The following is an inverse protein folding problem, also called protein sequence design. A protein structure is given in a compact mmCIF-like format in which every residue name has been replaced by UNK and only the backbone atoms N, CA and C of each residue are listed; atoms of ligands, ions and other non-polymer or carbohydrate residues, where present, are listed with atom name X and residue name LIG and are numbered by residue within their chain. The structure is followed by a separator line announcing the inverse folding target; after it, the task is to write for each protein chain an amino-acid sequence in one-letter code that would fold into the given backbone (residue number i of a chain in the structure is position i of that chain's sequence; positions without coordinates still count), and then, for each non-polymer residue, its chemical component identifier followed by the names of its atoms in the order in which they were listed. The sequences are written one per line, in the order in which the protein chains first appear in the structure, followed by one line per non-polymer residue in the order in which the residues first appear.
data_IF_735165756967
#
_entry.id   IF_735165756967
#
_cell.length_a   1.000
_cell.length_b   1.000
_cell.length_c   1.000
_cell.angle_alpha   90.00
_cell.angle_beta   90.00
_cell.angle_gamma   90.00
#
_symmetry.space_group_name_H-M   'P 1'
#
loop_
_entity.id
_entity.type
_entity.pdbx_description
1 polymer ?
#
# COMPACT_ATOMS: atom_id res chain seq x y z
N UNK A 1 -36.98 -51.07 11.50
CA UNK A 1 -36.96 -49.64 11.58
C UNK A 1 -35.31 -49.24 11.40
N UNK A 2 -34.75 -49.39 10.19
CA UNK A 2 -33.02 -49.25 10.06
C UNK A 2 -32.65 -48.36 10.14
N UNK A 3 -31.37 -48.22 10.88
CA UNK A 3 -30.46 -47.40 11.09
C UNK A 3 -29.52 -47.46 10.03
N UNK A 4 -29.67 -46.19 9.40
CA UNK A 4 -28.21 -45.99 8.24
C UNK A 4 -27.33 -44.95 8.74
N UNK A 5 -26.09 -45.68 8.58
CA UNK A 5 -24.68 -44.70 8.57
C UNK A 5 -24.56 -44.48 7.57
N UNK A 6 -23.84 -43.03 6.77
CA UNK A 6 -23.57 -42.60 5.81
C UNK A 6 -22.24 -42.00 6.10
N UNK A 7 -21.28 -42.63 5.39
CA UNK A 7 -20.10 -42.12 5.23
C UNK A 7 -19.76 -41.04 4.48
N UNK A 8 -20.07 -39.56 4.55
CA UNK A 8 -19.07 -38.79 3.06
C UNK A 8 -18.16 -38.93 3.12
N UNK A 9 -17.62 -39.50 1.75
CA UNK A 9 -16.22 -39.43 1.12
C UNK A 9 -16.06 -37.84 0.71
N UNK A 10 -15.18 -37.15 1.14
CA UNK A 10 -14.99 -35.60 0.52
C UNK A 10 -13.61 -35.75 -0.72
N UNK A 11 -13.83 -36.32 -1.70
CA UNK A 11 -12.67 -36.15 -2.81
C UNK A 11 -12.44 -34.81 -2.92
N UNK A 12 -11.44 -34.50 -2.49
CA UNK A 12 -10.67 -33.12 -2.85
C UNK A 12 -10.08 -32.95 -4.25
N UNK A 13 -10.42 -32.57 -5.23
CA UNK A 13 -9.63 -32.91 -6.48
C UNK A 13 -9.21 -31.32 -6.74
N UNK A 14 -7.73 -31.42 -6.18
CA UNK A 14 -6.65 -30.32 -6.40
C UNK A 14 -6.57 -29.87 -8.07
N UNK A 15 -7.60 -28.75 -8.01
CA UNK A 15 -7.58 -28.09 -9.33
C UNK A 15 -6.27 -27.10 -9.68
N UNK A 16 -5.39 -27.10 -10.15
CA UNK A 16 -4.47 -26.42 -10.59
C UNK A 16 -4.85 -25.28 -11.29
N UNK A 17 -5.63 -24.29 -10.78
CA UNK A 17 -5.84 -22.79 -11.38
C UNK A 17 -5.22 -22.38 -12.21
N UNK A 18 -4.80 -22.25 -13.34
CA UNK A 18 -4.02 -21.22 -14.16
C UNK A 18 -3.88 -20.19 -13.91
N UNK A 19 -3.05 -18.94 -13.14
CA UNK A 19 -3.16 -17.30 -13.73
C UNK A 19 -3.64 -17.00 -15.11
N UNK A 20 -4.75 -16.53 -15.36
CA UNK A 20 -4.78 -15.62 -16.30
C UNK A 20 -4.50 -14.47 -16.01
N UNK A 21 -3.05 -14.28 -16.41
CA UNK A 21 -3.03 -12.94 -16.50
C UNK A 21 -3.53 -11.94 -17.32
N UNK A 22 -4.57 -10.73 -16.39
CA UNK A 22 -4.74 -10.06 -17.45
C UNK A 22 -4.42 -8.60 -17.88
N UNK A 23 -4.06 -9.24 -19.17
CA UNK A 23 -3.56 -8.41 -20.54
C UNK A 23 -4.07 -6.74 -20.32
N UNK A 24 -3.72 -5.59 -19.66
CA UNK A 24 -4.51 -4.52 -20.33
C UNK A 24 -3.45 -4.09 -21.38
N UNK A 25 -4.33 -3.35 -21.87
CA UNK A 25 -4.07 -2.88 -23.66
C UNK A 25 -2.45 -1.64 -23.99
N UNK A 26 -1.58 -2.29 -23.79
CA UNK A 26 -0.49 -1.09 -24.23
C UNK A 26 -0.80 -0.61 -25.64
N UNK A 27 -0.54 0.76 -25.37
CA UNK A 27 -0.51 1.75 -26.53
C UNK A 27 0.35 1.74 -27.33
N UNK A 28 0.76 1.32 -28.89
CA UNK A 28 1.89 1.31 -29.56
C UNK A 28 2.38 2.71 -29.56
N UNK A 29 3.77 2.70 -28.56
CA UNK A 29 4.73 2.90 -29.42
C UNK A 29 6.09 2.80 -29.70
N UNK A 30 6.59 3.03 -31.02
CA UNK A 30 7.89 2.56 -31.23
C UNK A 30 9.16 3.14 -31.76
N UNK A 31 9.56 2.70 -30.87
CA UNK A 31 11.05 3.20 -30.76
C UNK A 31 12.00 2.28 -29.90
N UNK A 32 13.31 1.97 -30.32
CA UNK A 32 14.31 1.18 -29.81
C UNK A 32 15.27 2.38 -29.08
N UNK A 33 15.55 2.10 -27.89
CA UNK A 33 16.74 2.72 -26.57
C UNK A 33 15.85 1.81 -25.76
N UNK A 34 17.02 1.49 -24.56
CA UNK A 34 16.86 1.02 -23.61
C UNK A 34 16.24 2.13 -22.47
N UNK A 35 14.94 2.41 -22.77
CA UNK A 35 14.34 3.07 -21.54
C UNK A 35 14.01 2.53 -20.06
N UNK A 36 14.22 2.94 -19.28
CA UNK A 36 14.01 2.89 -17.79
C UNK A 36 12.53 2.92 -17.47
N UNK A 37 11.81 1.41 -16.90
CA UNK A 37 10.78 1.91 -17.09
C UNK A 37 10.09 2.67 -15.55
N UNK A 38 9.72 3.94 -16.57
CA UNK A 38 8.70 4.97 -15.38
C UNK A 38 7.43 4.41 -15.79
N UNK A 39 6.48 4.21 -14.71
CA UNK A 39 5.08 4.60 -15.03
C UNK A 39 4.02 3.32 -14.22
N UNK A 40 3.41 4.09 -13.17
CA UNK A 40 2.18 3.39 -12.24
C UNK A 40 1.02 2.54 -13.01
N UNK A 41 1.74 1.42 -14.10
CA UNK A 41 0.36 0.59 -14.61
C UNK A 41 1.25 -0.94 -14.04
N UNK A 42 1.75 -1.12 -13.78
CA UNK A 42 2.14 -2.72 -12.78
C UNK A 42 1.81 -2.85 -11.31
N UNK A 43 1.21 -3.60 -10.86
CA UNK A 43 0.89 -3.84 -9.07
C UNK A 43 2.38 -4.15 -8.45
N UNK A 44 2.52 -3.22 -7.90
CA UNK A 44 3.90 -3.44 -6.75
C UNK A 44 4.13 -4.64 -5.60
N UNK A 45 5.04 -5.15 -6.01
CA UNK A 45 5.45 -6.31 -5.16
C UNK A 45 5.26 -6.58 -3.65
N UNK A 46 4.27 -7.04 -2.85
CA UNK A 46 4.72 -7.33 -1.43
C UNK A 46 5.51 -7.37 -1.24
N UNK A 47 6.50 -6.48 -0.16
CA UNK A 47 7.90 -6.46 0.08
C UNK A 47 8.04 -6.94 1.19
N UNK A 48 7.33 -5.60 2.43
CA UNK A 48 7.21 -6.32 3.99
C UNK A 48 6.10 -7.64 4.40
N UNK A 49 6.40 -8.04 5.07
CA UNK A 49 5.39 -9.12 5.63
C UNK A 49 4.37 -8.91 5.80
N UNK A 50 2.90 -9.39 5.64
CA UNK A 50 1.91 -8.97 6.52
C UNK A 50 1.02 -9.80 6.72
N UNK A 51 -0.40 -9.43 7.38
CA UNK A 51 -1.16 -10.82 8.41
C UNK A 51 -2.26 -9.57 8.07
N UNK A 52 -2.91 -10.85 7.23
CA UNK A 52 -4.47 -10.75 6.98
C UNK A 52 -5.54 -11.10 7.77
N UNK A 53 -6.68 -10.06 8.40
CA UNK A 53 -7.81 -10.41 9.41
C UNK A 53 -9.13 -10.31 8.56
N UNK A 54 -9.98 -11.21 8.39
CA UNK A 54 -11.25 -11.58 8.33
C UNK A 54 -11.22 -11.97 6.88
N UNK A 55 -12.03 -11.80 6.18
CA UNK A 55 -12.04 -12.39 4.69
C UNK A 55 -11.19 -12.48 3.69
N UNK A 56 -10.20 -12.94 3.34
CA UNK A 56 -9.30 -12.63 2.88
C UNK A 56 -9.98 -12.39 1.47
N UNK A 57 -9.93 -11.07 1.04
CA UNK A 57 -10.56 -10.87 -0.14
C UNK A 57 -9.12 -10.78 -1.20
N UNK A 58 -8.58 -11.50 -1.99
CA UNK A 58 -8.08 -10.63 -2.64
C UNK A 58 -7.51 -9.44 -2.99
N UNK A 59 -6.17 -8.69 -2.52
CA UNK A 59 -5.68 -7.72 -3.06
C UNK A 59 -4.90 -8.37 -3.90
N UNK A 60 -4.40 -7.76 -4.60
CA UNK A 60 -3.84 -7.96 -6.09
C UNK A 60 -2.76 -9.31 -6.12
N UNK A 61 -2.59 -9.52 -4.90
CA UNK A 61 -1.73 -10.77 -4.70
C UNK A 61 -2.31 -11.76 -3.81
N UNK A 62 -1.77 -12.94 -3.98
CA UNK A 62 -2.11 -14.23 -3.48
C UNK A 62 -1.56 -14.10 -2.12
N UNK A 63 -2.47 -14.66 -1.13
CA UNK A 63 -2.28 -14.78 0.48
C UNK A 63 -1.09 -16.09 0.65
N UNK A 64 0.00 -16.26 0.86
CA UNK A 64 1.28 -17.25 0.50
C UNK A 64 2.14 -16.77 1.14
N UNK A 65 2.80 -18.29 1.01
CA UNK A 65 4.73 -17.94 1.37
C UNK A 65 5.42 -17.39 0.87
N UNK A 66 6.21 -16.75 1.29
CA UNK A 66 7.79 -16.07 0.84
C UNK A 66 8.10 -16.16 -0.89
N UNK A 67 7.88 -15.87 -1.75
CA UNK A 67 8.06 -15.98 -2.63
C UNK A 67 9.51 -14.64 -3.44
N UNK A 68 10.38 -15.66 -3.86
CA UNK A 68 11.96 -15.06 -4.63
C UNK A 68 11.29 -14.10 -5.79
N UNK A 69 12.12 -12.88 -5.96
CA UNK A 69 12.08 -12.49 -7.30
C UNK A 69 12.80 -12.96 -8.01
N UNK A 70 11.77 -13.25 -8.95
CA UNK A 70 12.43 -14.05 -10.81
C UNK A 70 12.45 -12.91 -11.72
N UNK A 71 13.51 -13.20 -12.69
CA UNK A 71 14.23 -12.71 -14.07
C UNK A 71 15.43 -11.99 -13.85
N UNK A 72 16.25 -11.83 -14.77
CA UNK A 72 17.69 -11.01 -14.69
C UNK A 72 17.25 -9.21 -14.14
N UNK A 73 18.04 -9.05 -13.18
CA UNK A 73 17.85 -8.13 -12.06
C UNK A 73 18.54 -6.91 -13.28
N UNK A 74 18.43 -5.53 -12.93
CA UNK A 74 18.68 -4.06 -13.58
C UNK A 74 19.53 -3.71 -12.92
N UNK A 75 20.66 -3.01 -13.73
CA UNK A 75 21.47 -2.43 -13.23
C UNK A 75 21.58 -0.89 -14.07
N UNK A 76 22.25 0.05 -13.40
CA UNK A 76 22.62 1.72 -14.29
C UNK A 76 21.50 2.95 -13.52
N UNK A 77 21.49 2.39 -12.26
CA UNK A 77 20.60 2.96 -11.49
C UNK A 77 21.32 4.73 -10.77
N UNK A 78 20.81 5.96 -10.64
CA UNK A 78 21.54 6.45 -9.81
C UNK A 78 22.01 6.43 -8.51
N UNK A 79 21.45 5.58 -7.64
CA UNK A 79 21.52 5.41 -6.49
C UNK A 79 23.16 4.36 -6.40
N UNK A 80 23.46 3.67 -7.13
CA UNK A 80 24.42 2.61 -7.75
C UNK A 80 24.27 2.00 -8.89
N UNK A 81 25.38 2.58 -9.64
CA UNK A 81 25.28 2.36 -11.01
C UNK A 81 25.59 1.19 -11.84
N UNK A 82 26.17 0.33 -10.39
CA UNK A 82 27.00 -0.67 -10.63
C UNK A 82 26.11 -2.25 -10.07
N UNK A 83 25.88 -1.57 -8.86
CA UNK A 83 24.55 -2.81 -8.15
C UNK A 83 23.37 -3.06 -9.21
N UNK A 84 23.06 -4.33 -8.82
CA UNK A 84 21.91 -4.89 -9.70
C UNK A 84 20.79 -4.85 -8.97
N UNK A 85 19.61 -4.93 -9.46
CA UNK A 85 17.89 -4.69 -8.62
C UNK A 85 17.20 -5.29 -9.09
N UNK A 86 16.44 -6.13 -8.14
CA UNK A 86 14.51 -6.27 -8.71
C UNK A 86 14.19 -5.05 -8.38
N UNK A 87 13.08 -4.79 -9.59
CA UNK A 87 12.51 -3.38 -9.73
C UNK A 87 11.32 -4.25 -9.41
N UNK A 88 10.60 -3.39 -9.03
CA UNK A 88 9.08 -3.22 -8.84
C UNK A 88 7.83 -2.96 -9.56
N UNK A 89 7.09 -3.78 -10.45
CA UNK A 89 6.40 -3.20 -11.29
C UNK A 89 7.18 -3.65 -12.62
N UNK A 90 8.38 -4.44 -12.53
CA UNK A 90 9.38 -5.33 -13.35
C UNK A 90 9.37 -6.51 -13.19
N UNK A 91 9.70 -6.92 -12.32
CA UNK A 91 10.02 -8.27 -11.36
C UNK A 91 8.75 -8.60 -10.40
N UNK A 92 8.23 -9.87 -10.25
CA UNK A 92 7.07 -10.25 -9.14
C UNK A 92 8.14 -10.84 -7.89
N UNK A 93 7.69 -10.60 -6.65
CA UNK A 93 7.93 -11.67 -5.72
C UNK A 93 6.79 -10.81 -4.89
N UNK A 94 7.18 -11.60 -3.59
CA UNK A 94 6.07 -11.77 -2.32
C UNK A 94 6.77 -12.23 -1.31
N UNK A 95 6.44 -11.22 -0.01
CA UNK A 95 6.56 -11.28 1.01
C UNK A 95 5.75 -12.42 1.83
N UNK A 96 6.55 -13.27 3.26
CA UNK A 96 5.98 -13.80 4.07
C UNK A 96 4.31 -13.18 4.29
N UNK A 97 3.31 -14.28 3.71
CA UNK A 97 1.90 -13.10 4.82
C UNK A 97 1.30 -14.29 5.02
N UNK A 98 0.40 -14.12 6.43
CA UNK A 98 -0.17 -14.95 7.59
C UNK A 98 -1.98 -14.38 6.81
N UNK A 99 -2.40 -15.58 7.48
CA UNK A 99 -4.06 -14.87 8.05
C UNK A 99 -4.35 -15.15 9.04
N UNK A 100 -5.20 -13.95 10.51
CA UNK A 100 -5.38 -14.38 11.21
C UNK A 100 -6.93 -14.11 11.45
N UNK A 101 -7.38 -14.66 12.60
CA UNK A 101 -9.22 -14.28 13.34
C UNK A 101 -9.01 -13.15 13.41
N UNK A 102 -10.20 -12.76 13.68
CA UNK A 102 -10.72 -11.14 13.50
C UNK A 102 -10.42 -10.98 15.46
N UNK A 103 -9.80 -9.90 15.91
CA UNK A 103 -9.96 -9.56 17.76
C UNK A 103 -8.52 -10.18 18.10
N UNK A 104 -7.58 -11.34 17.16
CA UNK A 104 -6.72 -11.79 17.10
C UNK A 104 -5.21 -10.54 17.34
N UNK A 105 -5.43 -9.51 16.61
CA UNK A 105 -4.08 -8.98 16.20
C UNK A 105 -4.06 -7.54 17.03
N UNK A 106 -3.43 -7.19 17.77
CA UNK A 106 -3.05 -5.69 18.18
C UNK A 106 -2.19 -5.29 17.27
N UNK A 107 -2.78 -3.78 17.07
CA UNK A 107 -1.82 -2.91 16.25
C UNK A 107 -1.55 -1.48 16.24
N UNK A 108 -0.33 -1.05 15.66
CA UNK A 108 -0.37 0.62 16.10
C UNK A 108 -0.60 1.04 14.59
N UNK A 109 -1.35 2.00 14.80
CA UNK A 109 -2.04 2.83 13.33
C UNK A 109 -1.11 3.88 13.02
N UNK A 110 -0.81 3.94 12.03
CA UNK A 110 0.09 5.37 11.52
C UNK A 110 -0.36 5.96 10.81
N UNK A 111 -0.30 7.00 10.63
CA UNK A 111 -1.07 8.22 9.17
C UNK A 111 0.34 8.63 9.18
N UNK A 112 -0.35 8.99 7.38
CA UNK A 112 1.17 9.25 6.25
C UNK A 112 1.71 10.37 6.92
N UNK A 113 3.19 10.65 6.70
CA UNK A 113 3.75 11.89 7.33
C UNK A 113 2.82 13.34 6.97
N UNK A 114 2.33 13.49 5.47
CA UNK A 114 1.82 14.70 5.16
C UNK A 114 0.96 15.11 5.96
N UNK A 115 0.06 14.12 7.06
CA UNK A 115 -1.21 14.32 7.68
C UNK A 115 -0.97 15.05 9.32
N UNK A 116 -0.11 14.94 9.31
CA UNK A 116 0.27 15.06 10.69
C UNK A 116 1.36 15.85 11.03
N UNK A 117 2.13 16.35 10.21
CA UNK A 117 3.27 17.28 9.89
C UNK A 117 2.28 18.55 9.70
N UNK A 118 3.49 19.68 9.70
CA UNK A 118 3.36 21.29 9.10
C UNK A 118 2.93 21.49 7.56
N UNK A 119 2.59 20.29 7.09
CA UNK A 119 1.99 20.43 5.41
C UNK A 119 0.73 20.99 5.36
N UNK A 120 1.12 22.21 4.36
CA UNK A 120 -0.10 23.46 4.33
C UNK A 120 -0.97 23.01 3.26
N UNK A 121 -1.80 21.63 4.09
CA UNK A 121 -3.07 21.45 2.89
C UNK A 121 -3.93 22.60 2.69
N UNK A 122 -4.65 22.37 1.15
CA UNK A 122 -4.79 23.29 0.25
C UNK A 122 -6.34 22.81 -0.32
N UNK A 123 -7.44 23.54 -0.64
CA UNK A 123 -8.76 23.54 -1.40
C UNK A 123 -8.09 23.45 -2.80
N UNK A 124 -9.01 22.22 -3.43
CA UNK A 124 -8.66 21.28 -4.42
C UNK A 124 -7.30 21.20 -5.03
N UNK A 125 -6.55 20.94 -4.10
CA UNK A 125 -5.01 20.30 -4.24
C UNK A 125 -5.43 18.64 -3.62
N UNK A 126 -4.96 17.77 -4.70
CA UNK A 126 -4.57 16.53 -3.93
C UNK A 126 -4.04 16.55 -2.38
N UNK A 127 -5.10 16.18 -1.57
CA UNK A 127 -4.44 15.58 -0.19
C UNK A 127 -4.44 14.20 -0.28
N UNK A 128 -3.55 13.36 0.04
CA UNK A 128 -2.72 12.41 0.56
C UNK A 128 -3.43 11.41 1.27
N UNK A 129 -4.08 10.97 2.07
CA UNK A 129 -4.97 10.08 2.98
C UNK A 129 -4.13 8.92 2.93
N UNK A 130 -3.19 8.77 4.11
CA UNK A 130 -2.66 7.15 4.18
C UNK A 130 -2.76 6.67 5.38
N UNK A 131 -3.06 5.26 5.87
CA UNK A 131 -3.33 4.88 7.00
C UNK A 131 -2.29 3.50 6.86
N UNK A 132 -1.49 3.00 8.35
CA UNK A 132 -0.88 1.83 7.88
C UNK A 132 -1.13 1.43 9.00
N UNK A 133 -1.42 -0.05 9.25
CA UNK A 133 -1.71 -1.08 10.78
C UNK A 133 -0.35 -1.97 10.66
N UNK A 134 0.57 -1.47 11.81
CA UNK A 134 1.57 -2.38 12.10
C UNK A 134 1.69 -3.34 13.49
N UNK A 135 1.59 -4.44 12.81
CA UNK A 135 1.53 -5.42 14.01
C UNK A 135 2.02 -4.79 15.26
N UNK A 136 1.68 -5.56 16.78
CA UNK A 136 2.54 -5.13 17.66
C UNK A 136 3.62 -6.28 17.83
N UNK A 137 4.32 -6.83 18.56
CA UNK A 137 5.72 -7.11 17.10
C UNK A 137 6.44 -8.01 18.38
N UNK A 138 5.34 -8.73 19.59
CA UNK A 138 6.18 -9.81 19.86
C UNK A 138 6.34 -10.98 19.49
N UNK A 139 5.73 -11.65 19.20
CA UNK A 139 5.86 -13.05 18.67
C UNK A 139 6.00 -13.70 16.99
N UNK A 140 6.22 -12.83 15.85
CA UNK A 140 6.52 -12.93 14.88
C UNK A 140 7.32 -13.41 13.73
N UNK A 141 7.99 -14.66 14.67
CA UNK A 141 9.03 -15.60 14.42
C UNK A 141 9.00 -16.06 12.72
N UNK A 142 10.07 -15.84 11.98
CA UNK A 142 10.22 -16.23 10.91
C UNK A 142 9.37 -15.49 9.30
N UNK A 143 8.76 -14.48 9.65
CA UNK A 143 8.17 -13.71 8.58
C UNK A 143 9.75 -13.24 8.02
N UNK A 144 9.50 -13.06 6.82
CA UNK A 144 10.40 -12.70 5.74
C UNK A 144 9.83 -11.76 4.52
N UNK A 145 11.06 -11.13 4.51
CA UNK A 145 10.48 -10.10 3.61
C UNK A 145 12.10 -9.00 3.22
N UNK A 146 11.73 -8.21 2.44
CA UNK A 146 13.16 -7.75 1.67
C UNK A 146 13.04 -5.74 2.32
N UNK A 147 13.97 -5.30 2.37
CA UNK A 147 14.19 -4.07 1.95
C UNK A 147 14.48 -3.40 0.57
N UNK A 148 13.30 -2.35 0.70
CA UNK A 148 13.09 -1.37 -0.88
C UNK A 148 13.97 -0.43 -0.88
N UNK A 149 14.70 0.15 -1.71
CA UNK A 149 14.88 1.19 -2.05
C UNK A 149 14.57 1.65 -2.56
N UNK A 150 15.17 2.95 -2.95
CA UNK A 150 14.59 4.35 -4.02
C UNK A 150 15.27 4.24 -4.75
N UNK A 151 15.71 3.62 -6.38
CA UNK A 151 16.99 4.03 -6.89
C UNK A 151 17.47 5.09 -7.64
N UNK A 152 16.36 6.11 -7.86
CA UNK A 152 16.78 7.34 -8.20
C UNK A 152 15.99 8.56 -7.40
N UNK A 153 17.14 8.95 -6.55
CA UNK A 153 16.73 9.95 -5.33
C UNK A 153 16.25 11.46 -5.50
N UNK A 154 16.60 11.64 -6.55
CA UNK A 154 16.10 12.88 -7.43
C UNK A 154 14.74 12.84 -8.12
N UNK A 155 14.20 12.13 -8.11
CA UNK A 155 13.01 11.80 -8.76
C UNK A 155 12.16 11.94 -7.52
N UNK A 156 10.33 12.66 -7.74
CA UNK A 156 9.66 12.29 -6.68
C UNK A 156 8.87 10.89 -6.75
N UNK A 157 8.56 10.50 -5.69
CA UNK A 157 8.44 8.79 -5.07
C UNK A 157 7.34 8.74 -6.33
N UNK A 158 6.56 9.15 -6.96
CA UNK A 158 5.53 8.48 -7.31
C UNK A 158 6.10 8.42 -9.19
N UNK A 159 7.25 9.22 -9.17
CA UNK A 159 8.51 9.04 -10.97
C UNK A 159 9.89 8.05 -10.27
N UNK A 160 10.03 7.42 -9.04
CA UNK A 160 11.41 7.07 -8.90
C UNK A 160 11.26 5.57 -9.21
N UNK A 161 11.82 4.85 -9.74
CA UNK A 161 11.86 3.54 -9.53
C UNK A 161 12.21 2.52 -8.03
N UNK A 162 11.57 1.65 -7.71
CA UNK A 162 11.88 1.62 -6.44
C UNK A 162 11.93 0.09 -6.48
N UNK A 163 13.41 -1.12 -5.82
CA UNK A 163 13.56 -2.17 -5.62
C UNK A 163 14.21 -3.00 -4.73
N UNK A 164 14.80 -3.84 -5.05
CA UNK A 164 15.57 -5.01 -4.18
C UNK A 164 16.89 -4.96 -4.25
N UNK A 165 18.12 -5.02 -3.64
CA UNK A 165 19.16 -5.07 -3.99
C UNK A 165 19.04 -6.93 -4.74
N UNK A 166 20.06 -7.01 -5.67
CA UNK A 166 20.32 -8.34 -5.99
C UNK A 166 21.87 -8.86 -6.10
N UNK A 167 22.33 -9.73 -5.40
CA UNK A 167 23.47 -10.16 -5.18
C UNK A 167 23.88 -11.33 -6.07
N UNK A 168 24.98 -11.38 -6.89
CA UNK A 168 25.14 -12.79 -7.67
C UNK A 168 25.57 -13.50 -6.67
N UNK A 169 24.95 -14.82 -6.46
CA UNK A 169 25.47 -15.65 -5.78
C UNK A 169 25.57 -17.19 -6.78
N UNK A 170 26.59 -17.75 -6.93
CA UNK A 170 27.28 -19.35 -7.51
C UNK A 170 26.29 -18.87 -8.86
N UNK A 171 26.73 -17.76 -9.74
CA UNK A 171 26.48 -17.12 -10.93
C UNK A 171 24.84 -17.23 -11.18
N UNK A 172 24.27 -17.34 -10.23
CA UNK A 172 22.84 -16.75 -10.21
C UNK A 172 22.52 -15.37 -9.62
N UNK A 173 21.46 -14.19 -10.08
CA UNK A 173 20.88 -13.24 -8.91
C UNK A 173 19.92 -13.54 -8.11
N UNK A 174 20.30 -13.49 -6.98
CA UNK A 174 19.34 -13.43 -5.55
C UNK A 174 19.16 -11.99 -5.05
N UNK A 175 17.59 -12.31 -4.19
CA UNK A 175 18.03 -10.99 -3.13
C UNK A 175 17.70 -11.78 -2.18
N UNK A 176 18.40 -10.64 -1.02
CA UNK A 176 18.85 -11.10 0.19
C UNK A 176 18.13 -11.09 0.84
N UNK A 177 16.66 -11.64 1.24
CA UNK A 177 15.88 -11.49 2.18
C UNK A 177 16.04 -11.27 3.92
N UNK A 178 14.88 -10.47 4.32
CA UNK A 178 15.38 -9.82 5.84
C UNK A 178 14.61 -11.23 6.77
N UNK A 179 15.08 -11.86 7.57
CA UNK A 179 14.46 -12.97 8.56
C UNK A 179 15.11 -12.90 10.05
N UNK A 180 13.90 -12.45 11.23
CA UNK A 180 12.83 -12.05 10.79
C UNK A 180 12.51 -10.59 10.41
N UNK A 181 11.84 -10.24 9.77
CA UNK A 181 11.88 -8.99 9.41
C UNK A 181 10.87 -7.70 10.61
N UNK A 182 11.92 -6.66 10.24
CA UNK A 182 11.87 -5.87 11.81
C UNK A 182 10.41 -5.41 11.81
N UNK A 183 9.02 -5.75 10.90
CA UNK A 183 8.10 -4.36 10.40
C UNK A 183 6.80 -5.91 10.19
N UNK A 184 5.72 -6.05 10.51
CA UNK A 184 4.58 -6.75 9.98
C UNK A 184 3.77 -5.85 9.69
N UNK A 185 2.81 -5.64 8.48
CA UNK A 185 1.49 -5.56 8.00
C UNK A 185 0.94 -5.51 8.57
N UNK A 186 -0.41 -4.93 8.77
CA UNK A 186 -1.60 -5.55 9.12
C UNK A 186 -2.79 -5.20 8.04
N UNK A 187 -3.82 -5.94 7.41
CA UNK A 187 -4.54 -5.52 6.71
C UNK A 187 -5.86 -6.48 7.49
N UNK A 188 -6.90 -5.16 7.66
CA UNK A 188 -8.34 -5.82 7.60
C UNK A 188 -9.47 -5.34 6.93
N UNK A 189 -9.94 -6.69 6.59
CA UNK A 189 -10.67 -6.87 5.53
C UNK A 189 -11.99 -5.71 5.17
N UNK A 190 -12.46 -5.43 6.72
CA UNK A 190 -13.73 -4.30 7.23
C UNK A 190 -13.16 -2.95 7.63
N UNK A 191 -11.97 -2.46 6.88
CA UNK A 191 -11.18 -1.44 7.41
C UNK A 191 -12.57 -0.17 6.53
N UNK A 192 -12.89 1.04 7.57
CA UNK A 192 -13.67 1.85 7.14
C UNK A 192 -13.02 3.35 7.03
N UNK A 193 -13.42 4.06 6.14
CA UNK A 193 -12.68 5.33 6.06
C UNK A 193 -14.34 6.49 6.44
N UNK A 194 -14.01 7.30 6.91
CA UNK A 194 -15.03 8.52 7.00
C UNK A 194 -14.33 9.78 7.13
N UNK A 195 -14.56 11.07 6.23
CA UNK A 195 -13.71 12.29 6.25
C UNK A 195 -15.35 12.82 6.18
N UNK A 196 -15.28 14.20 7.01
CA UNK A 196 -16.04 15.26 7.42
C UNK A 196 -15.82 16.91 7.49
N UNK A 197 -16.17 17.41 7.38
CA UNK A 197 -15.88 18.88 7.21
C UNK A 197 -16.91 19.07 8.69
N UNK A 198 -15.88 19.72 9.84
CA UNK A 198 -16.25 19.43 11.17
C UNK A 198 -17.07 21.05 11.29
N UNK A 199 -16.94 21.98 10.85
CA UNK A 199 -17.90 23.28 10.52
C UNK A 199 -19.02 22.95 10.01
N UNK A 200 -19.15 22.38 9.27
CA UNK A 200 -19.99 22.55 7.71
C UNK A 200 -20.86 21.27 8.30
N UNK A 201 -20.46 19.84 8.81
CA UNK A 201 -21.20 18.52 9.16
C UNK A 201 -21.12 17.93 7.36
N UNK A 202 -20.54 18.88 6.31
CA UNK A 202 -20.65 17.94 5.05
C UNK A 202 -19.49 16.58 5.59
N UNK A 203 -19.81 15.34 4.68
CA UNK A 203 -19.64 14.40 4.74
C UNK A 203 -18.92 14.22 3.04
N UNK A 204 -17.78 13.86 3.29
CA UNK A 204 -16.68 13.65 1.28
C UNK A 204 -16.31 12.83 1.57
N UNK A 205 -16.23 11.63 2.78
CA UNK A 205 -16.12 10.30 2.49
C UNK A 205 -16.42 9.58 3.67
N UNK A 206 -17.34 8.87 2.98
CA UNK A 206 -18.13 7.62 4.46
C UNK A 206 -18.54 5.63 3.66
N UNK A 207 -17.14 5.46 3.73
CA UNK A 207 -17.05 4.13 2.69
C UNK A 207 -16.00 2.88 3.09
N UNK A 208 -16.23 2.10 2.45
CA UNK A 208 -15.32 0.98 3.23
C UNK A 208 -13.56 1.24 2.50
N UNK A 209 -12.37 1.44 3.38
CA UNK A 209 -11.66 1.62 3.29
C UNK A 209 -10.84 0.67 2.07
N UNK A 210 -9.94 1.32 1.05
CA UNK A 210 -9.27 0.79 -0.17
C UNK A 210 -7.86 0.38 0.49
N UNK A 211 -7.17 -1.15 0.61
CA UNK A 211 -5.78 -1.40 0.87
C UNK A 211 -5.09 -1.42 -0.60
N UNK A 212 -4.08 -0.46 -0.88
CA UNK A 212 -2.99 -0.63 -1.67
C UNK A 212 -1.96 -1.17 -1.37
N UNK A 213 -0.54 -1.43 -2.03
CA UNK A 213 0.92 -1.49 -1.78
C UNK A 213 1.38 -0.46 -2.23
N UNK A 214 2.08 0.36 -1.33
CA UNK A 214 3.03 1.38 -2.06
C UNK A 214 4.49 1.22 -2.27
N UNK A 215 4.99 1.77 -3.21
CA UNK A 215 6.22 1.78 -4.00
C UNK A 215 7.35 0.73 -2.82
N UNK A 216 6.87 0.97 -1.77
CA UNK A 216 7.94 0.31 -0.44
C UNK A 216 7.63 -0.86 -0.47
N UNK A 217 6.38 -1.18 -0.91
CA UNK A 217 6.18 -2.81 -1.19
C UNK A 217 5.20 -3.22 0.17
N UNK A 218 4.42 -1.83 1.02
CA UNK A 218 3.92 -2.11 2.02
C UNK A 218 2.63 -1.87 2.09
N UNK A 219 1.45 -2.44 2.44
CA UNK A 219 -0.03 -2.13 2.76
C UNK A 219 -0.22 -1.08 3.51
N UNK A 220 -0.92 -0.67 2.94
CA UNK A 220 -1.76 0.75 3.03
C UNK A 220 -2.99 1.22 2.82
N UNK A 221 -4.07 1.81 3.42
CA UNK A 221 -5.01 2.26 2.91
C UNK A 221 -4.94 3.95 2.86
N UNK A 222 -4.87 4.15 1.31
CA UNK A 222 -5.20 5.05 0.94
C UNK A 222 -6.31 5.60 0.18
N UNK A 223 -6.27 7.23 0.10
CA UNK A 223 -7.02 7.81 -0.41
C UNK A 223 -6.60 8.82 -1.26
N UNK A 224 -7.19 9.74 -1.88
CA UNK A 224 -6.92 10.78 -3.05
C UNK A 224 -8.10 11.72 -2.88
N UNK A 225 -8.00 12.57 -1.62
CA UNK A 225 -8.84 13.43 -0.69
C UNK A 225 -8.50 15.00 -1.72
N UNK A 226 -10.10 15.41 -2.03
CA UNK A 226 -10.12 16.76 -2.86
C UNK A 226 -11.05 17.64 -2.11
N UNK A 227 -10.94 18.38 -1.39
CA UNK A 227 -12.20 19.33 -0.94
C UNK A 227 -12.56 20.60 -1.26
N UNK A 228 -13.25 20.91 -1.68
CA UNK A 228 -13.64 22.53 -1.99
C UNK A 228 -13.32 23.65 -1.01
N UNK A 229 -13.68 23.45 0.36
CA UNK A 229 -14.20 24.20 0.96
C UNK A 229 -12.71 24.48 2.10
N UNK A 230 -12.42 25.45 2.44
CA UNK A 230 -11.32 25.82 3.53
C UNK A 230 -12.01 24.70 4.71
N UNK A 231 -11.44 24.95 6.02
CA UNK A 231 -11.95 24.56 6.92
C UNK A 231 -11.25 23.60 7.98
N UNK A 232 -11.85 22.74 9.06
CA UNK A 232 -11.73 21.77 9.93
C UNK A 232 -12.02 20.64 9.33
N UNK A 233 -11.07 19.56 8.93
CA UNK A 233 -11.44 18.13 8.94
C UNK A 233 -11.45 16.74 9.35
N UNK A 234 -11.93 16.15 10.18
CA UNK A 234 -12.18 14.94 11.00
C UNK A 234 -11.61 14.22 9.66
N UNK A 235 -10.56 13.30 9.93
CA UNK A 235 -10.44 11.84 9.08
C UNK A 235 -10.24 10.68 10.16
N UNK A 236 -11.23 9.75 10.28
CA UNK A 236 -11.60 8.75 11.39
C UNK A 236 -11.37 7.22 9.87
N UNK A 237 -10.62 6.56 10.52
CA UNK A 237 -10.27 5.46 9.91
C UNK A 237 -11.00 4.34 11.34
N UNK A 238 -11.52 3.20 10.36
CA UNK A 238 -12.08 2.63 11.39
C UNK A 238 -11.83 1.06 11.15
N UNK A 239 -10.92 0.06 12.18
CA UNK A 239 -9.87 -1.47 11.98
C UNK A 239 -11.18 -2.06 13.13
N UNK A 240 -12.54 -2.56 12.63
CA UNK A 240 -12.78 -3.29 13.36
C UNK A 240 -12.75 -4.58 13.90
N UNK A 241 -11.44 -4.89 13.14
CA UNK A 241 -11.12 -6.59 13.50
C UNK A 241 -9.82 -6.91 13.79
N UNK A 242 -9.74 -5.91 14.04
CA UNK A 242 -8.14 -5.27 14.97
C UNK A 242 -8.38 -4.72 16.38
N UNK A 243 -7.17 -4.89 17.43
CA UNK A 243 -7.43 -4.50 18.97
C UNK A 243 -5.98 -3.08 17.95
N UNK A 244 -6.65 -1.67 17.84
CA UNK A 244 -5.49 -0.74 17.94
C UNK A 244 -5.17 0.17 19.74
N UNK A 245 -3.73 -0.55 19.79
CA UNK A 245 -3.05 0.06 20.95
C UNK A 245 -2.87 1.42 21.18
N UNK A 246 -2.05 1.91 19.88
CA UNK A 246 -1.95 3.61 20.04
C UNK A 246 -1.99 4.05 18.53
N UNK A 247 -2.00 5.17 18.11
CA UNK A 247 -2.24 5.92 16.67
C UNK A 247 -0.88 6.96 16.92
N UNK A 248 -0.02 6.94 16.09
CA UNK A 248 1.17 7.59 15.86
C UNK A 248 0.73 9.27 15.25
N UNK A 249 -0.83 9.74 15.58
CA UNK A 249 -1.36 10.80 15.55
C UNK A 249 -2.55 10.58 15.50
N UNK A 250 -3.38 11.72 16.41
CA UNK A 250 -5.05 11.88 16.47
C UNK A 250 -5.35 11.06 17.51
N UNK A 251 -6.72 10.98 17.84
CA UNK A 251 -7.42 10.74 18.83
C UNK A 251 -7.90 8.88 18.66
N UNK A 252 -7.76 7.90 19.50
CA UNK A 252 -8.12 6.56 19.91
C UNK A 252 -9.35 6.58 20.12
N UNK A 253 -10.24 6.21 19.87
CA UNK A 253 -11.79 5.65 20.54
C UNK A 253 -11.83 4.97 21.50
N UNK A 254 -12.44 4.57 22.64
CA UNK A 254 -12.93 4.58 23.45
C UNK A 254 -13.01 2.58 23.44
N UNK A 255 -13.42 2.49 22.19
CA UNK A 255 -13.44 0.54 21.70
C UNK A 255 -12.05 0.21 21.38
N UNK A 256 -10.95 1.05 20.75
CA UNK A 256 -10.11 0.91 20.46
C UNK A 256 -9.81 0.63 19.13
N UNK A 257 -10.88 0.93 18.20
CA UNK A 257 -11.09 0.40 16.65
C UNK A 257 -10.63 1.39 15.34
N UNK A 258 -11.03 2.43 16.07
CA UNK A 258 -11.13 3.93 15.42
C UNK A 258 -9.98 4.80 16.13
N UNK A 259 -9.65 5.64 15.13
CA UNK A 259 -8.58 6.84 15.14
C UNK A 259 -9.03 7.38 14.26
N UNK A 260 -9.21 8.72 15.23
CA UNK A 260 -9.48 10.10 14.78
C UNK A 260 -8.23 11.19 14.50
N UNK A 261 -8.04 12.04 13.21
CA UNK A 261 -7.12 13.11 13.00
C UNK A 261 -8.00 14.19 12.14
N UNK A 262 -7.68 15.49 13.20
CA UNK A 262 -8.42 17.04 12.78
C UNK A 262 -7.03 17.31 11.85
N UNK A 263 -7.32 17.71 10.38
CA UNK A 263 -6.38 19.09 9.70
C UNK A 263 -7.09 19.83 9.63
N UNK A 264 -6.45 21.05 9.09
CA UNK A 264 -6.56 22.05 8.76
C UNK A 264 -6.30 22.29 7.17
N UNK A 265 -7.22 22.66 6.66
CA UNK A 265 -7.36 22.93 4.88
C UNK A 265 -7.54 24.11 4.52
N UNK A 266 -6.34 24.96 4.28
CA UNK A 266 -6.29 26.78 4.06
C UNK A 266 -7.04 26.41 2.35
N UNK A 267 -7.78 28.18 2.41
CA UNK A 267 -8.03 28.34 1.25
C UNK A 267 -6.67 28.16 -0.52
N UNK A 268 -7.02 27.81 -1.21
CA UNK A 268 -5.96 27.26 -2.65
C UNK A 268 -6.29 29.17 -2.91
N UNK A 269 -4.75 29.64 -3.21
CA UNK A 269 -4.53 30.99 -4.08
C UNK A 269 -5.20 29.98 -5.53
N UNK A 270 -5.66 30.90 -5.98
CA UNK A 270 -6.30 30.78 -7.20
C UNK A 270 -5.31 31.06 -8.16
N UNK A 271 -4.61 30.19 -8.81
CA UNK A 271 -3.90 30.16 -10.21
C UNK A 271 -4.32 31.40 -11.03
N UNK A 272 -3.77 32.68 -10.55
CA UNK A 272 -4.12 33.47 -11.44
C UNK A 272 -4.13 33.52 -12.98
N UNK A 273 -5.33 33.13 -13.92
CA UNK A 273 -4.97 33.39 -15.25
C UNK A 273 -4.93 34.56 -15.58
N UNK A 274 -3.52 34.50 -15.83
CA UNK A 274 -2.70 35.85 -16.49
C UNK A 274 -3.71 36.54 -17.55
N UNK A 275 -3.99 37.71 -17.23
CA UNK A 275 -4.54 38.26 -18.42
C UNK A 275 -4.05 38.84 -19.37
N UNK A 276 -4.15 38.70 -20.68
CA UNK A 276 -3.90 38.68 -22.06
C UNK A 276 -4.51 39.75 -22.32
N UNK A 277 -4.84 40.96 -21.83
CA UNK A 277 -5.67 42.68 -22.97
C UNK A 277 -4.19 43.08 -24.13
N UNK A 278 -4.50 42.16 -24.83
CA UNK A 278 -4.05 43.34 -26.06
C UNK A 278 -4.55 44.39 -26.55
N UNK A 279 -3.76 44.93 -26.83
CA UNK A 279 -3.87 46.76 -26.92
C UNK A 279 -4.26 46.52 -28.80
N UNK A 280 -5.47 47.41 -29.29
CA UNK A 280 -5.41 47.48 -30.41
C UNK A 280 -4.15 49.03 -30.76
N UNK A 281 -3.28 48.87 -31.81
CA UNK A 281 -3.28 49.97 -32.10
C UNK A 281 -2.99 49.46 -33.77
#
# INVERSE_FOLDING_TARGET
MKRSNWKALFVVLVGVLGITSMAFAQGKGKGGGGGRPGGETTANSVSVPAIFVGVPKPLIFPIGPYVEPVGAPLTGFPIDESAYYFVQGVHQWQATTAVADAGTVDVHAAWGDNLNGDAKLKTNSPIRVEMGLLADLPELEGMRGWSIEKLDEDLLDREAPYGTLAVLDEGTYRAVPIDPFPEVRVHDDAAWLFIANVDTGKVEVDEPASAEVNSTGRIVYGYNLRVPLAGTYVISFTAPSVDILDPDGGVLSEDGHTVSLFINVVAGGGQGGGGGKGHNK
#
